data_IF_501231679774
#
_entry.id   IF_501231679774
#
_cell.length_a   1.000
_cell.length_b   1.000
_cell.length_c   1.000
_cell.angle_alpha   90.00
_cell.angle_beta   90.00
_cell.angle_gamma   90.00
#
_symmetry.space_group_name_H-M   'P 1'
#
loop_
_entity.id
_entity.type
_entity.pdbx_description
1 polymer ?
#
# COMPACT_ATOMS: atom_id res chain seq x y z
N UNK A 1 72.13 14.79 29.80
CA UNK A 1 72.82 13.79 29.80
C UNK A 1 71.45 12.45 28.83
N UNK A 2 72.15 11.91 28.12
CA UNK A 2 72.78 10.57 27.83
C UNK A 2 72.34 10.59 26.29
N UNK A 3 73.12 10.99 24.95
CA UNK A 3 74.17 10.45 24.18
C UNK A 3 74.59 8.80 23.74
N UNK A 4 74.26 8.31 23.00
CA UNK A 4 75.39 7.78 21.98
C UNK A 4 74.49 7.33 20.96
N UNK A 5 75.27 8.19 19.58
CA UNK A 5 76.41 7.45 18.88
C UNK A 5 75.61 6.07 17.89
N UNK A 6 75.90 6.79 16.43
CA UNK A 6 77.24 6.83 15.49
C UNK A 6 76.52 7.41 14.34
N UNK A 7 77.10 8.54 13.45
CA UNK A 7 78.07 8.90 12.72
C UNK A 7 78.38 7.90 11.57
N UNK A 8 78.21 9.05 10.37
CA UNK A 8 79.48 9.15 8.79
C UNK A 8 78.79 8.03 8.03
N UNK A 9 79.49 8.42 6.76
CA UNK A 9 80.19 9.19 5.45
C UNK A 9 79.22 9.17 4.01
N UNK A 10 79.68 10.09 3.76
CA UNK A 10 79.88 10.16 2.37
C UNK A 10 78.70 10.36 1.25
N UNK A 11 78.54 11.20 -0.02
CA UNK A 11 78.88 12.27 -0.60
C UNK A 11 78.83 11.40 -2.07
N UNK A 12 77.68 11.81 -3.15
CA UNK A 12 78.12 12.19 -4.39
C UNK A 12 77.01 12.56 -5.03
N UNK A 13 77.69 13.62 -6.15
CA UNK A 13 77.22 15.04 -6.87
C UNK A 13 76.46 14.60 -7.92
N UNK A 14 75.52 15.28 -8.39
CA UNK A 14 74.54 15.82 -9.74
C UNK A 14 74.01 14.63 -10.53
N UNK A 15 73.14 14.57 -11.01
CA UNK A 15 72.60 15.02 -12.46
C UNK A 15 71.08 15.32 -12.26
N UNK A 16 70.27 16.32 -12.56
CA UNK A 16 69.39 16.80 -12.69
C UNK A 16 68.94 15.93 -14.48
N UNK A 17 67.73 14.72 -14.04
CA UNK A 17 67.01 14.49 -15.41
C UNK A 17 65.37 15.04 -14.47
N UNK A 18 64.77 16.05 -15.11
CA UNK A 18 63.76 16.28 -15.10
C UNK A 18 62.66 15.00 -16.20
N UNK A 19 62.45 14.15 -15.31
CA UNK A 19 61.60 12.77 -16.08
C UNK A 19 60.40 12.93 -15.90
N UNK A 20 59.72 14.31 -16.40
CA UNK A 20 58.52 14.39 -17.27
C UNK A 20 58.85 13.45 -18.48
N UNK A 21 58.22 12.15 -18.23
CA UNK A 21 57.50 11.55 -19.20
C UNK A 21 56.86 12.00 -20.11
N UNK A 22 56.40 13.25 -20.82
CA UNK A 22 55.28 13.91 -21.45
C UNK A 22 55.27 12.38 -22.23
N UNK A 23 54.73 11.21 -21.24
CA UNK A 23 53.92 10.44 -22.16
C UNK A 23 52.60 10.61 -22.49
N UNK A 24 52.94 11.49 -23.90
CA UNK A 24 51.93 11.89 -25.14
C UNK A 24 50.93 10.81 -25.75
N UNK A 25 50.52 9.54 -24.87
CA UNK A 25 49.59 8.53 -25.50
C UNK A 25 48.72 7.95 -24.32
N UNK A 26 48.26 8.66 -23.60
CA UNK A 26 46.99 8.22 -22.39
C UNK A 26 46.21 8.23 -24.01
N UNK A 27 45.25 7.36 -23.77
CA UNK A 27 44.47 7.15 -24.32
C UNK A 27 42.96 8.43 -23.91
N UNK A 28 42.57 9.09 -24.36
CA UNK A 28 41.27 9.94 -24.73
C UNK A 28 40.19 9.58 -23.53
N UNK A 29 40.28 9.98 -22.25
CA UNK A 29 39.20 10.05 -21.93
C UNK A 29 37.86 9.03 -21.70
N UNK A 30 38.15 7.67 -21.15
CA UNK A 30 36.93 6.67 -20.65
C UNK A 30 35.64 7.11 -20.22
N UNK A 31 34.64 6.90 -21.36
CA UNK A 31 33.33 7.21 -21.13
C UNK A 31 32.32 6.15 -20.26
N UNK A 32 32.11 6.64 -19.34
CA UNK A 32 30.98 5.92 -17.96
C UNK A 32 30.12 4.88 -19.30
N UNK A 33 30.02 3.44 -18.25
CA UNK A 33 28.91 2.68 -18.67
C UNK A 33 27.55 3.56 -18.77
N UNK A 34 26.43 3.28 -19.91
CA UNK A 34 25.02 3.93 -20.18
C UNK A 34 24.77 3.10 -18.96
N UNK A 35 23.74 4.01 -18.34
CA UNK A 35 22.46 2.78 -17.44
C UNK A 35 21.22 2.07 -17.36
N UNK A 36 21.35 0.74 -17.37
CA UNK A 36 20.34 0.22 -17.24
C UNK A 36 19.23 0.60 -16.24
N UNK A 37 17.80 1.31 -17.41
CA UNK A 37 16.36 1.91 -16.85
C UNK A 37 15.41 0.67 -16.38
N UNK A 38 15.10 0.43 -15.62
CA UNK A 38 13.80 0.04 -15.63
C UNK A 38 12.76 0.54 -14.35
N UNK A 39 11.55 0.31 -14.37
CA UNK A 39 10.28 0.97 -13.69
C UNK A 39 9.38 -0.23 -13.40
N UNK A 40 9.72 -0.66 -12.06
CA UNK A 40 9.26 -1.40 -11.68
C UNK A 40 7.57 -1.67 -10.53
N UNK A 41 7.75 -0.47 -10.86
CA UNK A 41 6.43 0.30 -10.17
C UNK A 41 5.51 1.39 -10.85
N UNK A 42 4.43 1.33 -11.54
CA UNK A 42 3.43 2.48 -11.80
C UNK A 42 2.29 2.61 -11.35
N UNK A 43 2.18 3.94 -10.73
CA UNK A 43 0.65 4.08 -10.18
C UNK A 43 0.16 5.23 -10.94
N UNK A 44 -0.90 5.54 -10.81
CA UNK A 44 -2.11 6.65 -11.39
C UNK A 44 -0.77 8.22 -11.77
N UNK A 45 -0.64 8.53 -10.10
CA UNK A 45 0.19 10.33 -10.02
C UNK A 45 1.62 9.44 -9.48
N UNK A 46 2.28 8.30 -9.37
CA UNK A 46 4.26 7.96 -9.04
C UNK A 46 4.09 6.88 -10.03
N UNK A 47 5.56 7.01 -10.06
CA UNK A 47 6.09 5.97 -10.51
C UNK A 47 7.51 5.44 -9.74
N UNK A 48 8.24 4.60 -9.56
CA UNK A 48 9.46 4.35 -9.18
C UNK A 48 10.16 3.93 -10.75
N UNK A 49 11.35 4.29 -10.48
CA UNK A 49 12.51 4.03 -11.39
C UNK A 49 13.46 3.87 -10.62
N UNK A 50 14.27 2.54 -11.45
CA UNK A 50 15.72 2.31 -10.75
C UNK A 50 17.01 2.09 -11.98
N UNK A 51 18.16 1.98 -11.85
CA UNK A 51 18.97 1.46 -12.59
C UNK A 51 20.25 1.03 -11.71
N UNK A 52 21.09 0.07 -12.49
CA UNK A 52 22.29 -0.57 -11.50
C UNK A 52 23.10 0.74 -11.39
N UNK A 53 23.98 0.13 -10.31
CA UNK A 53 25.46 1.46 -10.09
C UNK A 53 26.30 1.27 -11.30
N UNK A 54 26.65 2.63 -11.88
CA UNK A 54 27.68 2.22 -12.83
C UNK A 54 28.82 2.90 -11.92
N UNK A 55 30.05 1.76 -12.62
CA UNK A 55 31.21 1.74 -11.37
C UNK A 55 32.10 3.27 -12.07
N UNK A 56 32.76 3.62 -11.14
CA UNK A 56 33.76 4.90 -10.78
C UNK A 56 32.51 6.03 -10.98
N UNK A 57 31.28 6.09 -11.36
CA UNK A 57 30.37 7.19 -10.99
C UNK A 57 30.39 7.49 -9.60
N UNK A 58 29.80 9.27 -9.62
CA UNK A 58 29.95 9.75 -8.45
C UNK A 58 28.21 10.64 -8.44
N UNK A 59 27.79 10.90 -9.22
CA UNK A 59 25.87 10.69 -9.22
C UNK A 59 25.92 10.33 -10.54
N UNK A 60 24.01 11.10 -10.17
CA UNK A 60 23.55 10.33 -11.66
C UNK A 60 22.61 11.98 -12.26
N UNK A 61 22.96 12.08 -13.28
CA UNK A 61 21.40 13.38 -13.56
C UNK A 61 20.33 13.22 -14.50
N UNK A 62 19.70 13.24 -14.08
CA UNK A 62 18.28 12.93 -14.52
C UNK A 62 17.15 13.73 -15.15
N UNK A 63 16.46 13.37 -15.81
CA UNK A 63 14.76 14.50 -16.34
C UNK A 63 13.31 13.69 -16.57
N UNK A 64 12.73 14.51 -16.32
CA UNK A 64 11.39 13.99 -16.73
C UNK A 64 10.27 14.89 -17.86
N UNK A 65 10.49 13.97 -19.18
CA UNK A 65 9.81 14.64 -20.51
C UNK A 65 10.80 16.04 -20.97
N UNK A 66 12.03 15.54 -20.41
CA UNK A 66 12.92 16.95 -21.30
C UNK A 66 12.93 18.23 -20.72
N UNK A 67 12.38 17.83 -19.41
CA UNK A 67 12.43 19.12 -18.12
C UNK A 67 13.67 19.31 -17.69
N UNK A 68 13.84 20.48 -16.70
CA UNK A 68 15.15 20.67 -16.03
C UNK A 68 15.74 19.61 -15.49
N UNK A 69 16.85 19.44 -15.33
CA UNK A 69 18.31 17.98 -14.71
C UNK A 69 18.26 18.55 -13.62
N UNK A 70 17.96 17.21 -12.67
CA UNK A 70 18.24 16.94 -11.28
C UNK A 70 19.07 16.01 -11.57
N UNK A 71 20.04 15.51 -10.03
CA UNK A 71 21.02 15.34 -9.59
C UNK A 71 20.86 14.48 -8.31
N UNK A 72 21.18 13.40 -8.41
CA UNK A 72 21.04 11.84 -7.34
C UNK A 72 22.10 11.46 -7.07
N UNK A 73 22.49 11.09 -5.92
CA UNK A 73 23.70 9.84 -5.30
C UNK A 73 23.15 8.21 -5.60
N UNK A 74 21.85 8.08 -5.51
CA UNK A 74 20.97 7.36 -5.55
C UNK A 74 20.80 6.32 -7.12
N UNK A 75 20.57 5.20 -6.95
CA UNK A 75 20.01 4.56 -7.98
C UNK A 75 18.71 4.08 -8.01
N UNK A 76 17.59 4.88 -7.15
CA UNK A 76 16.87 4.76 -7.60
C UNK A 76 15.51 6.57 -7.50
N UNK A 77 14.62 7.06 -8.35
CA UNK A 77 14.19 7.82 -7.79
C UNK A 77 12.40 7.47 -7.67
N UNK A 78 11.46 7.81 -7.18
CA UNK A 78 10.19 7.67 -6.85
C UNK A 78 9.65 9.44 -7.43
N UNK A 79 9.11 9.00 -8.32
CA UNK A 79 8.53 10.46 -9.25
C UNK A 79 7.06 10.56 -8.79
N UNK A 80 6.08 11.74 -8.45
CA UNK A 80 5.55 12.06 -7.73
C UNK A 80 4.56 13.06 -8.65
N UNK A 81 3.32 13.62 -8.30
CA UNK A 81 2.37 14.07 -8.96
C UNK A 81 2.40 14.12 -10.32
N UNK A 82 2.05 13.51 -10.76
CA UNK A 82 2.44 12.25 -12.40
C UNK A 82 0.46 12.67 -12.70
N UNK A 83 0.40 12.71 -13.61
CA UNK A 83 -1.36 13.05 -13.94
C UNK A 83 -1.58 11.31 -15.08
N UNK A 84 -2.73 11.05 -13.94
CA UNK A 84 -3.28 9.36 -14.77
C UNK A 84 -3.09 9.34 -16.02
N UNK A 85 -3.32 7.80 -16.89
CA UNK A 85 -3.22 7.81 -17.89
C UNK A 85 -1.92 8.33 -19.38
N UNK A 86 -1.17 9.13 -18.65
CA UNK A 86 0.10 9.82 -19.25
C UNK A 86 1.17 9.18 -19.41
N UNK A 87 1.79 9.49 -20.21
CA UNK A 87 3.45 8.79 -21.09
C UNK A 87 4.26 9.66 -20.31
N UNK A 88 5.31 9.50 -19.90
CA UNK A 88 6.23 9.96 -19.61
C UNK A 88 7.60 9.59 -20.17
N UNK A 89 8.49 10.31 -20.63
CA UNK A 89 9.65 9.93 -20.35
C UNK A 89 10.79 10.06 -19.86
N UNK A 90 11.60 9.53 -18.89
CA UNK A 90 12.67 9.35 -17.91
C UNK A 90 13.74 9.39 -18.58
N UNK A 91 14.98 9.93 -18.51
CA UNK A 91 16.13 10.22 -18.84
C UNK A 91 17.06 10.10 -17.71
N UNK A 92 18.34 9.32 -17.61
CA UNK A 92 19.23 9.23 -17.03
C UNK A 92 20.74 9.15 -17.53
N UNK A 93 21.64 10.08 -17.11
CA UNK A 93 23.73 9.46 -17.15
C UNK A 93 23.93 9.53 -15.80
N UNK A 94 25.25 8.90 -15.99
CA UNK A 94 26.03 8.62 -15.05
C UNK A 94 27.03 9.62 -14.96
N UNK A 95 27.39 10.20 -13.89
CA UNK A 95 28.13 11.04 -13.82
C UNK A 95 29.41 11.24 -12.85
N UNK A 96 30.57 11.71 -13.70
CA UNK A 96 31.80 11.51 -12.50
C UNK A 96 32.58 13.04 -12.51
N UNK A 97 31.66 14.25 -11.34
CA UNK A 97 31.71 15.54 -11.46
C UNK A 97 33.84 15.24 -11.23
N UNK A 98 34.48 16.51 -11.76
CA UNK A 98 36.11 16.97 -12.00
C UNK A 98 36.99 15.55 -12.20
N UNK A 99 36.48 14.99 -12.87
CA UNK A 99 37.53 13.66 -13.26
C UNK A 99 38.34 13.84 -14.65
N UNK A 100 39.02 13.77 -14.80
CA UNK A 100 40.60 14.25 -15.96
C UNK A 100 40.29 12.74 -16.99
N UNK A 101 39.91 11.71 -16.04
CA UNK A 101 40.03 10.14 -17.06
C UNK A 101 38.73 9.95 -17.35
N UNK A 102 37.40 10.02 -17.09
CA UNK A 102 36.29 9.72 -17.01
C UNK A 102 35.89 11.03 -17.77
N UNK A 103 34.73 10.64 -18.52
CA UNK A 103 33.52 11.33 -19.00
C UNK A 103 32.09 10.63 -18.85
N UNK A 104 31.55 11.77 -18.46
CA UNK A 104 29.76 11.06 -17.95
C UNK A 104 29.42 9.93 -19.34
N UNK A 105 28.43 9.51 -19.24
CA UNK A 105 27.67 8.67 -20.18
C UNK A 105 26.67 8.76 -20.65
N UNK A 106 26.54 8.81 -21.80
CA UNK A 106 25.06 8.51 -22.78
C UNK A 106 23.99 8.73 -21.69
N UNK A 107 23.18 9.20 -22.11
CA UNK A 107 21.45 9.10 -21.46
C UNK A 107 21.23 7.79 -21.94
N UNK A 108 20.44 7.15 -20.50
CA UNK A 108 19.70 6.20 -20.75
C UNK A 108 18.37 7.03 -20.86
N UNK A 109 17.12 6.05 -21.32
CA UNK A 109 16.00 6.25 -21.90
C UNK A 109 14.46 5.61 -21.82
N UNK A 110 13.22 5.82 -20.69
CA UNK A 110 13.14 4.57 -20.47
C UNK A 110 11.47 5.73 -20.85
N UNK A 111 10.25 5.13 -21.66
CA UNK A 111 8.82 5.53 -21.85
C UNK A 111 7.92 4.73 -20.60
N UNK A 112 7.29 5.34 -19.69
CA UNK A 112 6.03 4.99 -18.90
C UNK A 112 4.82 5.45 -19.22
N UNK A 113 3.88 5.05 -18.86
CA UNK A 113 2.71 5.20 -18.90
C UNK A 113 1.87 5.09 -17.60
N UNK A 114 1.32 5.98 -16.77
CA UNK A 114 0.76 6.12 -15.58
C UNK A 114 -0.51 5.30 -15.48
N UNK A 115 -1.29 4.59 -14.99
CA UNK A 115 -2.47 3.75 -14.64
C UNK A 115 -3.77 5.00 -14.71
N UNK A 116 -4.57 4.45 -14.97
CA UNK A 116 -5.57 5.24 -14.98
C UNK A 116 -6.05 6.16 -13.68
N UNK A 117 -7.04 6.91 -13.59
CA UNK A 117 -7.07 7.22 -12.35
C UNK A 117 -8.07 6.68 -11.26
N UNK A 118 -7.65 6.31 -10.37
CA UNK A 118 -8.97 5.49 -9.62
C UNK A 118 -9.38 6.11 -8.48
N UNK A 119 -10.96 6.33 -8.78
CA UNK A 119 -11.97 7.15 -7.99
C UNK A 119 -11.88 6.77 -6.86
N UNK A 120 -11.60 6.93 -5.84
CA UNK A 120 -11.86 6.38 -4.21
C UNK A 120 -13.06 6.73 -3.70
N UNK A 121 -14.06 5.87 -4.11
CA UNK A 121 -15.14 5.51 -3.34
C UNK A 121 -15.44 5.68 -1.54
N UNK A 122 -15.89 6.53 -0.33
CA UNK A 122 -15.85 6.49 0.86
C UNK A 122 -17.03 6.07 1.26
N UNK A 123 -17.61 4.91 1.88
CA UNK A 123 -18.55 4.96 2.24
C UNK A 123 -19.27 5.91 2.92
N UNK A 124 -20.41 6.86 2.68
CA UNK A 124 -21.16 7.77 3.40
C UNK A 124 -22.40 7.14 4.34
N UNK A 125 -23.05 5.99 3.67
CA UNK A 125 -23.99 5.35 4.82
C UNK A 125 -23.79 3.90 4.38
N UNK A 126 -23.89 3.28 5.45
CA UNK A 126 -24.31 1.81 5.37
C UNK A 126 -25.36 1.34 6.08
N UNK A 127 -26.59 0.84 5.38
CA UNK A 127 -27.50 0.75 6.17
C UNK A 127 -28.39 -1.17 5.95
N UNK A 128 -28.60 -1.74 6.97
CA UNK A 128 -29.33 -3.06 7.24
C UNK A 128 -31.26 -2.68 6.81
N UNK A 129 -31.70 -3.54 6.56
CA UNK A 129 -33.11 -3.17 7.03
C UNK A 129 -33.84 -2.62 8.49
N UNK A 130 -32.85 -2.21 9.09
CA UNK A 130 -33.79 -2.05 10.43
C UNK A 130 -32.53 -1.07 10.85
N UNK A 131 -31.58 -0.75 10.68
CA UNK A 131 -30.34 0.50 11.24
C UNK A 131 -29.61 1.17 10.16
N UNK A 132 -29.30 2.35 10.27
CA UNK A 132 -28.51 3.16 9.32
C UNK A 132 -27.58 3.69 10.13
N UNK A 133 -26.08 3.38 9.71
CA UNK A 133 -24.82 4.30 9.68
C UNK A 133 -24.13 5.24 9.06
N UNK A 134 -23.46 6.29 9.53
CA UNK A 134 -23.26 7.27 8.56
C UNK A 134 -21.68 7.50 9.13
N UNK A 135 -20.95 7.88 8.11
CA UNK A 135 -19.34 7.95 8.60
C UNK A 135 -18.90 9.15 7.89
N UNK A 136 -18.16 10.14 8.97
CA UNK A 136 -17.42 11.32 8.24
C UNK A 136 -16.15 11.05 8.40
N UNK A 137 -15.65 11.85 7.72
CA UNK A 137 -14.19 11.63 7.61
C UNK A 137 -13.33 13.02 7.88
N UNK A 138 -12.03 12.79 7.82
CA UNK A 138 -11.09 13.94 7.87
C UNK A 138 -10.75 14.28 6.74
N UNK A 139 -9.73 15.60 6.47
CA UNK A 139 -9.37 15.61 5.09
C UNK A 139 -8.25 14.88 4.51
N UNK A 140 -8.03 14.05 5.26
CA UNK A 140 -6.76 12.98 4.80
C UNK A 140 -7.46 11.36 4.56
N UNK A 141 -8.74 11.77 4.57
CA UNK A 141 -9.82 10.55 4.32
C UNK A 141 -9.77 9.08 5.40
N UNK A 142 -8.91 9.51 6.53
CA UNK A 142 -9.23 8.71 7.53
C UNK A 142 -10.67 8.73 8.42
N UNK A 143 -10.92 7.66 9.00
CA UNK A 143 -12.55 7.70 9.40
C UNK A 143 -12.37 8.70 10.67
N UNK A 144 -13.29 9.75 10.63
CA UNK A 144 -13.63 10.29 11.90
C UNK A 144 -14.68 10.56 13.08
N UNK A 145 -15.55 9.92 12.60
CA UNK A 145 -16.87 9.66 13.02
C UNK A 145 -17.76 8.74 12.31
N UNK A 146 -18.57 7.55 13.25
CA UNK A 146 -19.62 6.82 13.22
C UNK A 146 -20.62 7.12 13.81
N UNK A 147 -21.94 7.12 13.31
CA UNK A 147 -22.57 7.32 14.12
C UNK A 147 -23.90 6.67 13.50
N UNK A 148 -25.00 6.67 14.65
CA UNK A 148 -26.37 5.82 14.14
C UNK A 148 -27.40 6.97 14.56
N UNK A 149 -28.52 6.81 13.68
CA UNK A 149 -29.65 7.97 14.33
C UNK A 149 -31.08 7.09 14.38
N UNK A 150 -31.61 7.46 15.72
CA UNK A 150 -33.09 6.79 15.84
C UNK A 150 -34.34 7.72 15.69
N UNK A 151 -34.94 7.70 14.86
CA UNK A 151 -35.85 8.66 14.61
C UNK A 151 -35.76 10.38 14.16
N UNK A 152 -34.87 9.97 13.75
CA UNK A 152 -33.88 11.55 13.27
C UNK A 152 -33.10 12.10 14.35
N UNK A 153 -33.04 11.53 15.50
CA UNK A 153 -32.07 12.05 16.65
C UNK A 153 -30.66 10.73 16.91
N UNK A 154 -29.91 11.55 17.11
CA UNK A 154 -28.41 10.77 17.50
C UNK A 154 -28.78 9.53 18.72
N UNK A 155 -28.31 8.30 18.51
CA UNK A 155 -28.44 6.99 19.13
C UNK A 155 -27.47 7.02 19.35
N UNK A 156 -25.97 6.24 18.70
CA UNK A 156 -24.75 6.33 18.92
C UNK A 156 -23.79 6.84 18.12
N UNK A 157 -22.87 7.18 18.65
CA UNK A 157 -21.96 7.69 18.17
C UNK A 157 -20.28 7.02 18.43
N UNK A 158 -19.65 6.88 17.59
CA UNK A 158 -17.64 6.47 17.76
C UNK A 158 -17.57 7.94 16.70
N UNK A 159 -15.96 8.68 18.02
CA UNK A 159 -15.63 9.70 17.06
C UNK A 159 -13.94 8.68 17.35
N UNK A 160 -13.18 8.83 16.46
CA UNK A 160 -11.96 8.60 15.86
C UNK A 160 -10.99 9.18 15.99
N UNK A 161 -10.15 9.20 17.20
CA UNK A 161 -8.79 10.19 17.41
C UNK A 161 -7.45 9.85 16.72
N UNK A 162 -6.69 10.41 16.26
CA UNK A 162 -5.44 9.52 16.03
C UNK A 162 -4.33 10.39 16.34
N UNK A 163 -3.35 9.26 16.85
CA UNK A 163 -1.69 9.19 17.59
C UNK A 163 -1.04 8.91 16.85
N UNK A 164 -0.34 9.31 15.79
CA UNK A 164 0.53 8.35 14.66
C UNK A 164 -0.34 6.81 14.51
N UNK A 165 0.60 5.89 14.74
CA UNK A 165 -0.63 4.51 14.24
C UNK A 165 -1.44 4.15 16.04
N UNK A 166 -1.64 4.56 16.90
CA UNK A 166 -2.66 4.69 17.63
C UNK A 166 -3.95 5.36 17.29
N UNK A 167 -5.12 4.60 17.30
CA UNK A 167 -6.36 5.37 17.54
C UNK A 167 -7.26 4.71 18.54
N UNK A 168 -7.84 5.88 18.93
CA UNK A 168 -8.05 5.70 20.47
C UNK A 168 -9.60 6.12 19.56
N UNK A 169 -10.75 5.07 20.23
CA UNK A 169 -12.24 5.18 19.87
C UNK A 169 -13.22 5.67 21.23
N UNK A 170 -13.96 6.79 21.23
CA UNK A 170 -14.69 7.20 22.28
C UNK A 170 -16.20 7.08 21.87
N UNK A 171 -16.98 7.30 22.97
CA UNK A 171 -18.39 7.36 22.46
C UNK A 171 -19.36 6.34 23.06
N UNK A 172 -20.41 5.49 22.18
CA UNK A 172 -21.37 4.64 22.64
C UNK A 172 -20.45 3.52 23.23
N UNK A 173 -18.78 3.25 23.39
CA UNK A 173 -18.05 2.27 23.47
C UNK A 173 -16.86 2.89 23.44
N UNK A 174 -15.61 2.68 24.38
CA UNK A 174 -14.57 2.72 24.17
C UNK A 174 -13.41 1.66 23.12
N UNK A 175 -13.00 2.38 22.36
CA UNK A 175 -12.06 0.52 21.40
C UNK A 175 -10.29 1.33 21.77
N UNK A 176 -9.75 1.03 21.65
CA UNK A 176 -8.01 1.32 21.14
C UNK A 176 -7.52 0.48 20.25
N UNK A 177 -7.73 0.73 19.03
CA UNK A 177 -6.71 -0.12 18.14
C UNK A 177 -5.24 0.49 17.29
N UNK A 178 -4.55 -0.27 16.80
CA UNK A 178 -3.11 -0.04 16.32
C UNK A 178 -3.04 -0.44 14.97
N UNK A 179 -2.60 0.50 14.09
CA UNK A 179 -2.04 0.69 12.47
C UNK A 179 -0.91 -0.14 12.41
N UNK A 180 -0.97 -0.70 11.41
CA UNK A 180 -0.04 -1.61 10.43
C UNK A 180 0.95 -0.61 10.11
N UNK A 181 2.09 -0.98 9.05
CA UNK A 181 2.67 0.08 8.35
C UNK A 181 1.76 -0.11 7.03
N UNK A 182 1.10 -0.63 6.91
CA UNK A 182 -0.25 -0.42 5.37
C UNK A 182 -0.85 0.38 5.68
N UNK A 183 -1.59 0.80 7.15
CA UNK A 183 -2.13 1.84 7.55
C UNK A 183 -3.63 0.95 7.90
N UNK A 184 -4.02 -0.40 8.40
CA UNK A 184 -4.71 -1.12 8.49
C UNK A 184 -4.59 -1.87 10.07
N UNK A 185 -5.82 -1.84 10.51
CA UNK A 185 -5.78 -2.29 11.99
C UNK A 185 -5.42 -3.34 12.42
N UNK A 186 -3.91 -3.34 13.08
CA UNK A 186 -3.02 -4.68 13.36
C UNK A 186 -3.64 -5.57 14.94
N UNK A 187 -4.27 -4.49 15.65
CA UNK A 187 -4.76 -5.20 17.06
C UNK A 187 -6.12 -3.64 17.56
N UNK A 188 -6.80 -5.11 18.01
CA UNK A 188 -7.99 -4.12 18.12
C UNK A 188 -8.66 -4.54 19.63
N UNK A 189 -9.01 -3.45 20.83
CA UNK A 189 -8.87 -4.04 21.64
C UNK A 189 -10.55 -3.27 22.22
N UNK A 190 -11.15 -4.09 22.75
CA UNK A 190 -12.50 -4.11 23.27
C UNK A 190 -12.96 -4.44 24.70
N UNK A 191 -13.02 -3.67 25.57
CA UNK A 191 -13.00 -4.32 26.83
C UNK A 191 -11.98 -5.31 27.55
N UNK A 192 -12.20 -6.40 27.71
CA UNK A 192 -11.39 -7.51 27.92
C UNK A 192 -10.94 -8.19 27.31
N UNK A 193 -11.06 -7.76 25.60
CA UNK A 193 -11.08 -8.95 24.33
C UNK A 193 -9.97 -8.21 23.14
N UNK A 194 -8.85 -8.87 23.29
CA UNK A 194 -7.71 -8.11 22.64
C UNK A 194 -7.87 -8.87 21.25
N UNK A 195 -7.99 -8.39 20.31
CA UNK A 195 -8.03 -9.01 18.22
C UNK A 195 -6.24 -8.94 18.05
N UNK A 196 -5.77 -8.99 17.03
CA UNK A 196 -4.50 -9.00 16.74
C UNK A 196 -4.94 -9.90 15.46
N UNK A 197 -4.85 -9.05 14.05
CA UNK A 197 -4.99 -9.21 12.45
C UNK A 197 -3.60 -9.11 11.95
N UNK A 198 -3.80 -10.57 11.30
CA UNK A 198 -2.66 -10.62 10.10
C UNK A 198 -3.03 -10.25 8.77
N UNK A 199 -2.42 -9.91 7.37
CA UNK A 199 -2.39 -9.33 6.40
C UNK A 199 -1.53 -9.94 5.39
N UNK A 200 -2.04 -10.16 4.03
CA UNK A 200 -1.30 -10.64 3.31
C UNK A 200 -0.57 -8.75 2.63
N UNK A 201 0.48 -9.31 1.75
CA UNK A 201 0.86 -7.42 1.07
C UNK A 201 0.44 -6.87 0.37
N UNK A 202 -0.92 -7.91 -0.37
CA UNK A 202 -1.74 -6.73 -0.62
C UNK A 202 -2.72 -5.74 -0.25
N UNK A 203 -3.01 -6.31 1.57
CA UNK A 203 -3.80 -5.50 2.59
C UNK A 203 -4.87 -6.19 3.04
N UNK A 204 -5.29 -7.50 2.14
CA UNK A 204 -6.21 -8.68 2.73
C UNK A 204 -5.82 -9.38 4.03
N UNK A 205 -7.05 -9.24 4.76
CA UNK A 205 -7.01 -10.20 6.37
C UNK A 205 -6.90 -11.33 5.71
N UNK A 206 -5.82 -11.98 6.64
CA UNK A 206 -5.88 -13.35 6.08
C UNK A 206 -5.47 -14.00 7.62
N UNK A 207 -5.67 -13.54 8.69
CA UNK A 207 -6.15 -14.27 9.87
C UNK A 207 -6.28 -13.25 11.37
N UNK A 208 -7.32 -13.45 12.11
CA UNK A 208 -7.52 -13.44 12.90
C UNK A 208 -7.50 -13.71 14.26
N UNK A 209 -6.67 -13.35 15.14
CA UNK A 209 -6.59 -14.08 16.40
C UNK A 209 -7.54 -13.14 17.74
N UNK A 210 -8.13 -14.17 18.70
CA UNK A 210 -8.66 -13.32 19.81
C UNK A 210 -8.01 -13.71 20.89
N UNK A 211 -7.41 -12.86 22.15
CA UNK A 211 -6.87 -13.05 23.18
C UNK A 211 -5.62 -14.55 22.79
N UNK A 212 -4.95 -14.29 22.07
CA UNK A 212 -4.09 -15.38 21.55
C UNK A 212 -4.33 -16.76 20.71
N UNK A 213 -5.99 -16.45 20.34
CA UNK A 213 -6.24 -17.96 20.23
C UNK A 213 -6.85 -17.65 18.61
N UNK A 214 -6.62 -18.63 17.86
CA UNK A 214 -6.87 -18.48 16.31
C UNK A 214 -8.47 -17.92 16.35
N UNK A 215 -8.98 -16.77 15.74
CA UNK A 215 -10.89 -16.76 16.18
C UNK A 215 -10.92 -16.87 14.24
N UNK A 216 -10.21 -16.83 13.63
CA UNK A 216 -10.52 -17.03 12.15
C UNK A 216 -8.94 -17.08 11.51
N UNK A 217 -9.22 -17.94 10.22
CA UNK A 217 -8.67 -18.57 8.98
C UNK A 217 -9.20 -17.53 7.76
N UNK A 218 -8.31 -16.55 7.03
CA UNK A 218 -8.92 -16.56 5.74
C UNK A 218 -8.42 -16.83 4.49
N UNK A 219 -8.96 -17.47 3.63
CA UNK A 219 -8.17 -17.46 2.21
C UNK A 219 -8.29 -16.75 1.57
N UNK A 220 -7.66 -16.10 0.43
CA UNK A 220 -7.62 -14.93 -0.09
C UNK A 220 -7.09 -15.34 -2.21
N UNK A 221 -7.60 -15.23 -3.00
CA UNK A 221 -8.07 -15.83 -3.87
C UNK A 221 -7.74 -14.67 -5.14
N UNK A 222 -7.22 -14.34 -5.64
CA UNK A 222 -7.36 -12.93 -6.97
C UNK A 222 -7.97 -11.72 -6.17
N UNK A 223 -7.68 -11.51 -4.99
CA UNK A 223 -8.39 -10.68 -4.41
C UNK A 223 -9.43 -10.26 -3.84
N UNK A 224 -10.05 -11.80 -4.16
CA UNK A 224 -11.24 -12.58 -2.72
C UNK A 224 -11.22 -12.95 -1.69
N UNK A 225 -12.28 -13.17 -0.57
CA UNK A 225 -12.46 -13.73 0.24
C UNK A 225 -12.74 -14.98 -0.25
N UNK A 226 -12.31 -16.01 -0.44
CA UNK A 226 -12.93 -17.06 -0.96
C UNK A 226 -13.59 -18.03 0.08
N UNK A 227 -13.15 -18.62 1.29
CA UNK A 227 -13.25 -18.80 2.38
C UNK A 227 -12.90 -18.30 3.85
N UNK A 228 -13.88 -18.14 4.73
CA UNK A 228 -12.95 -17.78 5.87
C UNK A 228 -13.84 -18.62 7.00
N UNK A 229 -13.30 -18.54 8.22
CA UNK A 229 -13.37 -19.92 9.55
C UNK A 229 -14.01 -18.93 10.44
N UNK A 230 -15.12 -20.07 11.29
CA UNK A 230 -14.98 -19.93 12.74
C UNK A 230 -14.57 -21.09 14.00
N UNK A 231 -14.45 -21.43 14.83
CA UNK A 231 -14.21 -21.98 15.89
C UNK A 231 -16.18 -22.49 16.60
N UNK A 232 -16.28 -23.73 16.78
CA UNK A 232 -17.35 -23.91 17.50
C UNK A 232 -16.99 -25.31 18.18
N UNK A 233 -17.20 -25.38 19.41
CA UNK A 233 -17.01 -26.89 20.42
C UNK A 233 -15.28 -26.83 19.82
N UNK A 234 -14.48 -26.20 19.49
CA UNK A 234 -13.46 -26.48 19.47
C UNK A 234 -12.98 -27.00 17.86
N UNK A 235 -13.84 -27.20 17.21
CA UNK A 235 -13.90 -27.28 15.85
C UNK A 235 -14.27 -26.38 14.59
N UNK A 236 -13.36 -25.93 13.94
CA UNK A 236 -12.76 -25.33 13.08
C UNK A 236 -14.06 -25.40 11.46
N UNK A 237 -14.69 -24.58 11.65
CA UNK A 237 -15.66 -24.61 10.70
C UNK A 237 -15.79 -23.35 9.41
N UNK A 238 -15.88 -24.07 8.37
CA UNK A 238 -15.76 -23.19 6.97
C UNK A 238 -16.85 -22.36 6.35
N UNK A 239 -16.52 -21.42 6.21
CA UNK A 239 -17.69 -20.94 5.11
C UNK A 239 -17.51 -20.19 4.14
N UNK A 240 -17.60 -21.12 2.86
CA UNK A 240 -16.90 -20.61 1.64
C UNK A 240 -17.94 -19.62 0.56
N UNK A 241 -17.14 -19.19 0.08
CA UNK A 241 -18.01 -18.21 -0.81
C UNK A 241 -17.80 -18.24 -2.72
N UNK A 242 -18.58 -17.71 -3.28
CA UNK A 242 -18.15 -17.89 -4.60
C UNK A 242 -18.46 -16.10 -4.96
N UNK A 243 -17.51 -16.41 -6.74
CA UNK A 243 -17.91 -14.89 -6.95
C UNK A 243 -18.21 -14.72 -8.31
N UNK A 244 -18.70 -13.45 -9.39
CA UNK A 244 -19.02 -12.76 -10.04
C UNK A 244 -16.91 -12.27 -10.89
N UNK A 245 -17.43 -11.93 -12.15
CA UNK A 245 -16.50 -11.04 -12.86
C UNK A 245 -17.40 -9.93 -12.59
N UNK A 246 -18.41 -9.34 -11.78
CA UNK A 246 -18.48 -7.94 -11.75
C UNK A 246 -17.29 -7.50 -10.61
N UNK A 247 -17.14 -6.54 -11.08
CA UNK A 247 -15.76 -5.62 -9.90
C UNK A 247 -16.76 -5.05 -8.89
N UNK A 248 -16.13 -4.86 -7.87
CA UNK A 248 -16.42 -4.56 -6.17
C UNK A 248 -16.25 -3.17 -6.58
N UNK A 249 -16.49 -1.99 -7.31
CA UNK A 249 -15.92 -0.77 -7.54
C UNK A 249 -15.87 0.13 -6.28
N UNK A 250 -17.13 -0.11 -5.67
CA UNK A 250 -17.09 1.12 -4.18
C UNK A 250 -16.26 0.17 -3.08
N UNK A 251 -15.31 -1.01 -3.45
CA UNK A 251 -14.48 -1.17 -2.32
C UNK A 251 -15.77 -2.19 -0.49
N UNK A 252 -16.77 -2.06 -0.89
CA UNK A 252 -17.55 -2.33 -0.01
C UNK A 252 -17.56 -3.49 1.17
N UNK A 253 -17.76 -3.80 1.92
CA UNK A 253 -17.45 -5.07 2.57
C UNK A 253 -18.71 -6.19 2.81
N UNK A 254 -19.27 -6.49 1.70
CA UNK A 254 -20.17 -7.69 1.55
C UNK A 254 -19.74 -9.02 1.99
N UNK A 255 -18.60 -9.28 2.12
CA UNK A 255 -18.06 -10.49 2.99
C UNK A 255 -17.08 -9.63 3.77
N UNK A 256 -17.41 -10.18 5.00
CA UNK A 256 -16.18 -9.95 6.10
C UNK A 256 -16.21 -11.10 6.87
N UNK A 257 -15.03 -11.81 7.57
CA UNK A 257 -14.94 -12.59 8.73
C UNK A 257 -16.18 -12.38 9.96
N UNK A 258 -16.78 -13.18 9.48
CA UNK A 258 -17.90 -12.68 11.02
C UNK A 258 -17.50 -12.89 12.35
N UNK A 259 -16.11 -13.88 12.66
CA UNK A 259 -15.27 -13.98 14.02
C UNK A 259 -14.27 -12.88 14.08
N UNK A 260 -13.96 -12.23 13.24
CA UNK A 260 -13.22 -11.00 13.29
C UNK A 260 -13.48 -10.07 14.36
N UNK A 261 -14.07 -10.33 15.06
CA UNK A 261 -14.78 -9.25 16.66
C UNK A 261 -15.11 -7.67 15.91
N UNK A 262 -14.65 -7.37 14.99
CA UNK A 262 -15.45 -5.90 14.31
C UNK A 262 -16.52 -6.43 13.69
N UNK A 263 -17.54 -5.79 14.29
CA UNK A 263 -18.87 -5.51 13.27
C UNK A 263 -18.72 -5.23 12.16
N UNK A 264 -19.78 -5.56 10.83
CA UNK A 264 -19.62 -5.10 10.14
C UNK A 264 -19.95 -3.27 9.59
N UNK A 265 -20.36 -2.34 10.17
CA UNK A 265 -20.69 -1.36 10.20
C UNK A 265 -18.80 -0.45 10.32
N UNK A 266 -18.17 -1.45 11.46
CA UNK A 266 -16.59 -1.19 11.29
C UNK A 266 -15.86 -1.55 11.00
N UNK A 267 -15.79 -2.40 10.04
CA UNK A 267 -15.26 -3.24 9.11
C UNK A 267 -15.54 -2.38 7.45
N UNK A 268 -16.63 -1.72 7.74
CA UNK A 268 -17.04 -0.62 6.23
C UNK A 268 -16.08 0.57 6.39
N UNK A 269 -15.57 0.75 7.51
CA UNK A 269 -14.36 2.26 7.76
C UNK A 269 -13.09 2.11 6.79
N UNK A 270 -12.68 0.66 6.10
CA UNK A 270 -11.92 -0.17 5.49
C UNK A 270 -10.70 -0.18 6.35
N UNK A 271 -10.75 0.22 7.77
CA UNK A 271 -9.70 0.36 8.62
C UNK A 271 -9.22 -1.77 8.78
N UNK A 272 -10.06 -2.12 8.03
CA UNK A 272 -9.69 -3.69 8.70
C UNK A 272 -9.28 -4.79 7.18
N UNK A 273 -8.85 -3.54 6.40
CA UNK A 273 -7.98 -4.26 5.46
C UNK A 273 -9.46 -4.45 3.75
N UNK A 274 -8.08 -4.80 2.82
CA UNK A 274 -9.25 -4.80 1.80
C UNK A 274 -10.35 -5.58 1.45
N UNK A 275 -11.64 -5.05 0.66
CA UNK A 275 -12.71 -5.52 0.70
C UNK A 275 -12.41 -6.69 -0.27
N UNK A 276 -13.08 -7.75 -0.63
CA UNK A 276 -13.62 -8.06 -2.01
C UNK A 276 -13.25 -7.56 -3.28
N UNK A 277 -12.23 -7.81 -4.23
CA UNK A 277 -12.00 -7.01 -5.57
C UNK A 277 -13.51 -7.50 -6.54
N UNK A 278 -14.15 -8.45 -6.22
CA UNK A 278 -15.09 -8.81 -6.99
C UNK A 278 -16.69 -8.82 -6.15
N UNK A 279 -17.82 -8.66 -6.41
CA UNK A 279 -19.15 -9.12 -6.26
C UNK A 279 -19.51 -10.58 -5.67
N UNK A 280 -19.54 -10.77 -4.76
CA UNK A 280 -19.68 -12.13 -4.64
C UNK A 280 -21.29 -13.30 -5.03
N UNK A 281 -21.39 -13.59 -5.15
CA UNK A 281 -22.66 -14.95 -6.09
C UNK A 281 -23.14 -15.75 -4.73
N UNK A 282 -22.50 -16.31 -3.82
CA UNK A 282 -23.02 -16.80 -3.10
C UNK A 282 -21.73 -16.90 -1.38
N UNK A 283 -22.45 -17.43 -0.71
CA UNK A 283 -21.71 -17.38 0.87
C UNK A 283 -22.52 -18.55 1.38
N UNK A 284 -21.66 -19.63 1.80
CA UNK A 284 -22.20 -20.73 2.54
C UNK A 284 -21.67 -22.13 3.64
N UNK A 285 -22.20 -22.14 4.31
CA UNK A 285 -21.47 -22.94 5.29
C UNK A 285 -20.94 -24.72 4.78
N UNK A 286 -19.51 -25.21 4.87
CA UNK A 286 -19.13 -26.42 4.00
C UNK A 286 -20.32 -27.16 4.71
N UNK A 287 -20.49 -27.73 6.14
CA UNK A 287 -21.35 -28.82 6.58
C UNK A 287 -22.64 -28.19 6.05
N UNK A 288 -22.92 -27.90 5.12
CA UNK A 288 -24.55 -26.87 5.43
C UNK A 288 -24.89 -26.86 3.58
N UNK A 289 -26.07 -27.82 3.46
CA UNK A 289 -26.40 -27.77 2.11
C UNK A 289 -27.16 -26.50 1.54
N UNK A 290 -27.63 -26.00 3.09
CA UNK A 290 -27.84 -24.23 2.85
C UNK A 290 -27.26 -23.20 2.24
N UNK A 291 -27.36 -22.22 1.41
CA UNK A 291 -26.03 -21.42 1.28
C UNK A 291 -27.30 -20.04 0.75
N UNK A 292 -26.66 -18.84 1.22
CA UNK A 292 -27.12 -17.58 0.74
C UNK A 292 -26.98 -17.33 -1.01
N UNK A 293 -27.44 -16.76 -1.50
CA UNK A 293 -27.39 -16.23 -3.11
C UNK A 293 -27.57 -14.51 -2.86
N UNK A 294 -26.42 -13.64 -3.62
CA UNK A 294 -26.32 -12.32 -3.45
C UNK A 294 -26.93 -11.86 -4.99
N UNK A 295 -27.27 -10.77 -4.99
CA UNK A 295 -27.88 -9.75 -5.86
C UNK A 295 -27.23 -8.45 -5.42
N UNK A 296 -26.64 -7.80 -6.84
CA UNK A 296 -26.25 -6.10 -6.43
C UNK A 296 -27.22 -5.19 -7.27
N UNK A 297 -27.47 -4.49 -7.03
CA UNK A 297 -27.60 -3.26 -7.65
C UNK A 297 -26.56 -1.87 -7.49
N UNK A 298 -26.45 -1.28 -8.82
CA UNK A 298 -25.02 -0.42 -8.65
C UNK A 298 -25.84 1.33 -9.10
N UNK A 299 -25.01 1.80 -8.35
CA UNK A 299 -25.33 3.49 -8.59
C UNK A 299 -24.93 3.66 -10.34
N UNK A 300 -24.93 5.12 -10.52
CA UNK A 300 -23.97 5.83 -11.72
C UNK A 300 -22.78 5.28 -11.94
N UNK A 301 -22.12 5.23 -10.83
CA UNK A 301 -20.06 5.36 -10.61
C UNK A 301 -19.95 3.53 -10.59
N UNK A 302 -21.00 2.99 -10.87
CA UNK A 302 -21.27 1.26 -10.84
C UNK A 302 -20.86 0.88 -9.35
N UNK A 303 -21.16 1.94 -8.24
CA UNK A 303 -20.45 1.51 -6.98
C UNK A 303 -21.95 0.86 -6.50
N UNK A 304 -21.76 -0.26 -5.60
CA UNK A 304 -22.67 -1.26 -5.18
C UNK A 304 -23.68 0.02 -4.28
N UNK A 305 -24.98 0.32 -4.55
CA UNK A 305 -25.80 0.93 -3.63
C UNK A 305 -27.08 0.22 -3.33
N UNK A 306 -27.16 -0.99 -3.27
CA UNK A 306 -27.95 -2.19 -2.68
C UNK A 306 -27.73 -3.80 -2.75
N UNK A 307 -27.41 -4.38 -2.03
CA UNK A 307 -27.26 -5.73 -1.61
C UNK A 307 -28.41 -6.35 -1.14
N UNK A 308 -28.97 -7.49 -1.97
CA UNK A 308 -30.05 -8.48 -1.60
C UNK A 308 -29.45 -10.08 -1.28
N UNK A 309 -29.40 -10.31 -0.03
CA UNK A 309 -28.78 -11.67 0.33
C UNK A 309 -30.17 -12.67 0.45
N UNK A 310 -30.19 -13.38 -0.34
CA UNK A 310 -31.42 -14.33 -0.30
C UNK A 310 -30.79 -15.64 0.68
N UNK A 311 -31.39 -16.02 1.68
CA UNK A 311 -31.14 -17.71 2.38
C UNK A 311 -32.61 -18.25 2.30
N UNK A 312 -32.97 -18.74 1.65
CA UNK A 312 -34.18 -20.23 1.70
C UNK A 312 -35.28 -19.25 1.33
N UNK A 313 -35.49 -18.53 0.91
CA UNK A 313 -36.53 -17.46 0.45
C UNK A 313 -36.40 -15.88 1.35
N UNK A 314 -35.64 -16.08 2.34
CA UNK A 314 -35.76 -14.91 3.21
C UNK A 314 -34.85 -14.07 2.74
N UNK A 315 -35.16 -12.85 2.40
CA UNK A 315 -34.51 -11.69 1.68
C UNK A 315 -33.99 -10.60 2.70
N UNK A 316 -33.01 -10.43 3.30
CA UNK A 316 -32.08 -9.30 3.76
C UNK A 316 -31.63 -8.72 2.91
N UNK A 317 -31.79 -7.22 2.86
CA UNK A 317 -31.43 -5.79 2.39
C UNK A 317 -30.20 -5.09 2.51
N UNK A 318 -29.09 -4.48 2.21
CA UNK A 318 -28.13 -4.03 2.54
C UNK A 318 -27.91 -2.38 1.81
N UNK A 319 -27.94 -1.56 2.03
CA UNK A 319 -27.87 0.05 1.46
C UNK A 319 -26.85 0.23 1.37
N UNK A 320 -26.38 1.28 0.60
CA UNK A 320 -24.77 2.07 0.57
C UNK A 320 -25.47 3.48 -0.03
N UNK A 321 -24.54 4.63 0.28
CA UNK A 321 -24.46 5.42 -0.32
C UNK A 321 -22.49 5.81 -0.01
N UNK A 322 -22.06 6.71 -1.60
CA UNK A 322 -20.71 6.83 -1.35
C UNK A 322 -20.53 8.57 -1.04
N UNK A 323 -19.20 8.98 -1.22
CA UNK A 323 -18.45 10.28 -1.11
C UNK A 323 -17.43 9.82 -2.38
N UNK A 324 -17.59 10.21 -3.42
CA UNK A 324 -16.54 10.21 -4.37
C UNK A 324 -15.28 11.10 -4.17
N UNK A 325 -13.87 10.92 -3.89
CA UNK A 325 -13.02 11.47 -3.79
C UNK A 325 -12.22 12.35 -5.20
#
# INVERSE_FOLDING_TARGET
>A
MKKYFYLLAMLAVVLGATACSDDDNHPSTNVLDKPEVTVPDVKESSAVITWKAIGNATAYIYSLNNGSEQSTDQNTIQLTGLEPEKSYTFKVKAQKTGSIYFEDSDYAEITFTTTSEVTVYRIATFADDWDKWYYEYNDNGTVKRVYRLYEGELDREWLFAYDGNNITVTGKNAYNMTLNDQGYVATFVDGSNTYEYTYDENGYMTKVEKNGNIASNITIEDGNIMQWTRFSDGVEQFKVQTYSAVPNVSGAHCIYAESSGASRWLVETGLFGKASANCHTSSGWQHSSSTATYTFEYDENSCIKEESKNYDGYIENFYYTYFSE
#
